data_IF_979801533550
#
_entry.id   IF_979801533550
#
_cell.length_a   1.000
_cell.length_b   1.000
_cell.length_c   1.000
_cell.angle_alpha   90.00
_cell.angle_beta   90.00
_cell.angle_gamma   90.00
#
_symmetry.space_group_name_H-M   'P 1'
#
loop_
_entity.id
_entity.type
_entity.pdbx_description
1 polymer ?
#
# COMPACT_ATOMS: atom_id res chain seq x y z
N UNK A 1 -22.74 -18.55 -8.73
CA UNK A 1 -22.91 -19.57 -7.41
C UNK A 1 -22.27 -19.32 -5.86
N UNK A 2 -20.87 -18.94 -5.75
CA UNK A 2 -21.01 -18.10 -4.31
C UNK A 2 -21.57 -16.71 -4.18
N UNK A 3 -21.70 -15.91 -5.16
CA UNK A 3 -22.17 -14.83 -4.74
C UNK A 3 -23.29 -14.66 -4.68
N UNK A 4 -24.01 -15.37 -5.30
CA UNK A 4 -25.62 -15.59 -5.16
C UNK A 4 -26.24 -16.48 -4.10
N UNK A 5 -25.27 -17.05 -3.32
CA UNK A 5 -25.68 -18.05 -1.99
C UNK A 5 -25.18 -17.11 -1.21
N UNK A 6 -23.99 -15.66 -0.88
CA UNK A 6 -23.79 -15.18 0.22
C UNK A 6 -24.03 -13.88 -0.09
N UNK A 7 -24.81 -13.63 -1.05
CA UNK A 7 -25.67 -12.42 -1.67
C UNK A 7 -24.70 -10.98 -1.61
N UNK A 8 -23.56 -11.57 -2.44
CA UNK A 8 -22.51 -10.46 -2.40
C UNK A 8 -22.27 -9.77 -3.64
N UNK A 9 -21.91 -8.91 -3.70
CA UNK A 9 -22.32 -8.04 -4.96
C UNK A 9 -21.02 -8.34 -6.31
N UNK A 10 -19.59 -9.05 -5.60
CA UNK A 10 -18.52 -9.42 -6.04
C UNK A 10 -17.63 -10.33 -5.60
N UNK A 11 -17.13 -11.23 -6.39
CA UNK A 11 -16.34 -12.14 -5.87
C UNK A 11 -15.27 -11.63 -4.79
N UNK A 12 -15.10 -12.63 -3.67
CA UNK A 12 -14.67 -11.94 -2.67
C UNK A 12 -13.37 -12.29 -2.14
N UNK A 13 -12.64 -13.02 -2.32
CA UNK A 13 -11.70 -13.63 -2.69
C UNK A 13 -10.69 -13.46 -3.98
N UNK A 14 -10.74 -12.00 -4.56
CA UNK A 14 -9.85 -11.82 -5.87
C UNK A 14 -8.28 -11.55 -5.36
N UNK A 15 -7.84 -11.78 -6.22
CA UNK A 15 -6.02 -12.00 -6.02
C UNK A 15 -5.71 -10.60 -6.46
N UNK A 16 -6.64 -9.73 -7.36
CA UNK A 16 -6.27 -8.74 -7.37
C UNK A 16 -6.46 -7.42 -5.82
N UNK A 17 -5.32 -7.42 -5.07
CA UNK A 17 -5.76 -5.77 -4.46
C UNK A 17 -5.95 -4.48 -5.35
N UNK A 18 -8.00 -4.63 -4.64
CA UNK A 18 -8.36 -3.63 -4.97
C UNK A 18 -8.03 -2.23 -3.59
N UNK A 19 -7.41 -1.09 -3.52
CA UNK A 19 -7.64 -0.14 -2.43
C UNK A 19 -9.17 0.21 -2.37
N UNK A 20 -9.77 0.07 -3.22
CA UNK A 20 -11.57 0.92 -2.68
C UNK A 20 -12.33 -0.66 -2.15
N UNK A 21 -11.11 -1.75 -2.04
CA UNK A 21 -12.19 -2.73 -1.35
C UNK A 21 -11.42 -3.10 0.10
N UNK A 22 -10.17 -2.24 0.63
CA UNK A 22 -9.26 -2.79 1.53
C UNK A 22 -9.73 -2.08 2.66
N UNK A 23 -9.73 -3.18 3.92
CA UNK A 23 -10.65 -3.22 5.28
C UNK A 23 -10.06 -2.52 6.22
N UNK A 24 -10.27 -1.12 6.30
CA UNK A 24 -9.76 -0.08 6.96
C UNK A 24 -9.92 0.02 8.38
N UNK A 25 -9.41 -1.20 8.60
CA UNK A 25 -9.15 -1.73 10.31
C UNK A 25 -8.15 -0.52 11.47
N UNK A 26 -8.54 -0.24 12.65
CA UNK A 26 -8.22 0.98 13.33
C UNK A 26 -6.36 0.75 13.11
N UNK A 27 -5.54 -0.47 12.98
CA UNK A 27 -4.26 -0.16 13.27
C UNK A 27 -4.03 0.59 11.94
N UNK A 28 -4.98 0.21 10.82
CA UNK A 28 -4.71 0.27 9.54
C UNK A 28 -4.74 2.02 9.59
N UNK A 29 -6.04 2.06 9.77
CA UNK A 29 -6.13 3.67 10.11
C UNK A 29 -5.13 4.43 10.08
N UNK A 30 -4.43 4.04 12.16
CA UNK A 30 -3.66 4.54 12.42
C UNK A 30 -2.06 4.89 12.42
N UNK A 31 -2.02 3.27 11.27
CA UNK A 31 -0.77 3.68 10.54
C UNK A 31 -0.49 4.27 9.30
N UNK A 32 -1.41 4.66 8.39
CA UNK A 32 -2.63 5.21 7.63
C UNK A 32 -1.75 6.86 7.70
N UNK A 33 -2.51 7.47 8.71
CA UNK A 33 -2.44 9.09 9.17
C UNK A 33 -1.04 9.19 9.72
N UNK A 34 0.06 8.45 10.47
CA UNK A 34 1.74 8.39 10.81
C UNK A 34 2.11 8.48 9.49
N UNK A 35 2.08 7.63 8.50
CA UNK A 35 2.98 8.27 7.07
C UNK A 35 1.99 9.27 6.52
N UNK A 36 1.09 9.64 6.43
CA UNK A 36 0.70 10.91 5.77
C UNK A 36 1.50 12.11 6.21
N UNK A 37 1.58 12.04 8.31
CA UNK A 37 2.02 13.12 8.73
C UNK A 37 3.57 13.09 8.01
N UNK A 38 3.99 11.59 8.25
CA UNK A 38 5.38 11.79 8.69
C UNK A 38 5.99 12.20 6.46
N UNK A 39 5.09 12.29 5.85
CA UNK A 39 5.47 12.43 4.43
C UNK A 39 5.17 14.33 4.25
N UNK A 40 3.90 14.54 4.61
CA UNK A 40 3.45 15.90 4.62
C UNK A 40 4.17 16.87 5.43
N UNK A 41 5.45 16.74 6.41
CA UNK A 41 6.54 17.16 7.26
C UNK A 41 7.83 16.47 6.74
N UNK A 42 8.14 16.18 5.86
CA UNK A 42 9.28 15.89 5.04
C UNK A 42 10.00 14.50 6.17
N UNK A 43 9.97 13.79 7.30
CA UNK A 43 10.59 13.48 8.52
C UNK A 43 11.29 12.06 8.01
N UNK A 44 12.16 12.14 6.90
CA UNK A 44 13.14 10.93 6.67
C UNK A 44 12.29 9.63 6.24
N UNK A 45 12.81 8.53 6.27
CA UNK A 45 12.10 7.56 5.96
C UNK A 45 11.39 6.38 6.83
N UNK A 46 10.06 6.25 6.43
CA UNK A 46 9.07 5.38 7.19
C UNK A 46 9.11 4.10 7.34
N UNK A 47 8.77 3.34 8.06
CA UNK A 47 8.94 1.84 8.36
C UNK A 47 7.14 1.27 9.02
N UNK A 48 6.86 0.75 8.11
CA UNK A 48 5.76 0.02 8.37
C UNK A 48 6.14 -1.95 8.86
N UNK A 49 5.75 -1.86 10.19
CA UNK A 49 5.83 -3.48 10.74
C UNK A 49 4.94 -3.89 10.77
N UNK A 50 5.14 -5.50 11.45
CA UNK A 50 3.53 -6.33 10.82
C UNK A 50 3.69 -7.96 10.12
N UNK A 51 3.18 -8.65 11.08
CA UNK A 51 2.95 -10.16 10.41
C UNK A 51 2.67 -10.15 8.92
N UNK A 52 3.17 -11.40 8.28
CA UNK A 52 2.88 -11.89 7.15
C UNK A 52 1.14 -11.67 6.72
N UNK A 53 0.72 -11.30 6.03
CA UNK A 53 -0.61 -11.35 5.33
C UNK A 53 -1.65 -10.07 6.30
N UNK A 54 -0.35 -9.09 6.80
CA UNK A 54 -1.57 -8.08 7.60
C UNK A 54 -1.74 -7.00 6.61
N UNK A 55 -1.71 -6.73 5.51
CA UNK A 55 -2.16 -5.72 4.84
C UNK A 55 -1.26 -4.64 4.36
N UNK A 56 0.24 -4.51 5.07
CA UNK A 56 1.41 -3.71 4.85
C UNK A 56 1.30 -3.51 3.31
N UNK A 57 1.55 -4.24 2.25
CA UNK A 57 1.64 -3.83 1.06
C UNK A 57 0.16 -3.25 0.21
N UNK A 58 -0.78 -3.80 0.90
CA UNK A 58 -2.33 -3.35 0.78
C UNK A 58 -2.47 -2.04 1.01
N UNK A 59 -1.86 -1.68 2.47
CA UNK A 59 -1.55 0.24 3.51
C UNK A 59 -0.71 1.38 2.19
N UNK A 60 0.55 0.63 1.53
CA UNK A 60 0.88 1.44 1.08
C UNK A 60 0.12 1.70 -0.28
N UNK A 61 -0.33 1.18 -1.24
CA UNK A 61 -1.09 0.89 -2.17
C UNK A 61 -2.37 2.10 -2.14
N UNK A 62 -2.90 1.57 -1.08
CA UNK A 62 -4.00 2.95 -0.39
C UNK A 62 -3.69 4.22 -0.19
N UNK A 63 -2.10 4.43 0.28
CA UNK A 63 -2.08 6.03 0.82
C UNK A 63 -1.52 6.72 -0.73
N UNK A 64 -1.27 5.65 -1.76
CA UNK A 64 -0.80 6.41 -2.80
C UNK A 64 -1.49 6.37 -4.01
N UNK A 65 -2.84 5.70 -3.72
CA UNK A 65 -3.80 5.69 -4.44
C UNK A 65 -4.55 7.18 -3.66
N UNK A 66 -4.73 7.41 -2.57
CA UNK A 66 -5.47 8.76 -1.69
C UNK A 66 -4.70 10.02 -2.40
N UNK A 67 -3.23 9.59 -2.41
CA UNK A 67 -2.66 10.76 -2.82
C UNK A 67 -1.70 10.83 -4.05
N UNK A 68 -2.46 11.34 -4.91
CA UNK A 68 -2.01 11.43 -6.55
C UNK A 68 -0.99 12.85 -6.34
N UNK A 69 -0.87 13.56 -5.60
CA UNK A 69 0.30 14.39 -5.20
C UNK A 69 1.29 14.33 -5.08
N UNK A 70 1.86 12.76 -4.54
CA UNK A 70 2.98 12.17 -4.13
C UNK A 70 3.33 11.84 -5.44
N UNK A 71 3.77 12.47 -6.92
CA UNK A 71 4.39 12.63 -7.68
C UNK A 71 5.79 12.98 -7.71
N UNK A 72 7.16 12.16 -8.43
CA UNK A 72 6.94 11.08 -9.01
C UNK A 72 6.94 9.90 -8.11
N UNK A 73 6.51 9.11 -7.96
CA UNK A 73 6.12 7.77 -7.08
C UNK A 73 6.99 6.88 -7.75
N UNK A 74 8.15 6.16 -7.60
CA UNK A 74 8.48 5.10 -7.48
C UNK A 74 8.84 3.52 -6.47
N UNK A 75 8.63 2.65 -6.93
CA UNK A 75 7.97 1.81 -6.15
C UNK A 75 8.73 0.31 -6.49
N UNK A 76 9.98 0.29 -5.86
CA UNK A 76 11.00 -0.82 -5.83
C UNK A 76 10.65 -2.13 -4.90
N UNK A 77 10.61 -3.26 -5.60
CA UNK A 77 10.04 -4.48 -4.88
C UNK A 77 11.60 -5.45 -4.95
N UNK A 78 11.97 -5.94 -4.50
CA UNK A 78 13.21 -6.66 -3.66
C UNK A 78 14.57 -5.80 -5.41
N UNK A 79 15.09 -5.15 -4.59
CA UNK A 79 15.96 -4.54 -5.56
C UNK A 79 17.18 -5.49 -5.60
N UNK A 80 17.07 -6.82 -5.91
CA UNK A 80 18.21 -7.69 -6.19
C UNK A 80 18.77 -7.30 -7.42
N UNK A 81 19.76 -5.90 -7.40
CA UNK A 81 20.12 -5.11 -8.57
C UNK A 81 20.95 -3.97 -7.84
N UNK A 82 21.79 -3.78 -8.13
CA UNK A 82 22.94 -3.06 -7.70
C UNK A 82 23.05 -1.49 -7.07
N UNK A 83 23.32 -0.90 -6.22
CA UNK A 83 23.28 0.18 -5.87
C UNK A 83 23.39 1.29 -7.03
N UNK A 84 24.18 1.04 -8.37
CA UNK A 84 24.17 1.92 -9.53
C UNK A 84 22.94 1.78 -10.28
N UNK A 85 22.73 0.71 -10.37
CA UNK A 85 21.14 0.18 -11.23
C UNK A 85 20.11 0.27 -10.52
N UNK A 86 20.17 0.73 -9.05
CA UNK A 86 18.88 1.20 -8.19
C UNK A 86 18.98 2.81 -8.53
N UNK A 87 20.14 3.53 -8.26
CA UNK A 87 20.13 4.94 -8.94
C UNK A 87 19.38 5.26 -10.54
N UNK A 88 19.77 4.36 -11.07
CA UNK A 88 19.26 4.51 -12.19
C UNK A 88 17.89 4.11 -12.70
N UNK A 89 17.01 3.57 -11.98
CA UNK A 89 15.97 3.05 -11.70
C UNK A 89 14.83 4.57 -11.38
N UNK A 90 15.72 4.86 -10.14
CA UNK A 90 15.09 6.50 -9.57
C UNK A 90 14.94 7.80 -9.94
N UNK A 91 16.19 7.90 -10.66
CA UNK A 91 16.36 8.98 -11.39
C UNK A 91 16.04 8.86 -12.43
#
# INVERSE_FOLDING_TARGET
>A
MYEAYWKLNHKPFTQRQDPARFYRSKSHQTALLRLKYALDNLTGPGLILGASGTGKTGLVKLLTADHKDLQPLVHVVFPAISPDDLLRLVA
#
